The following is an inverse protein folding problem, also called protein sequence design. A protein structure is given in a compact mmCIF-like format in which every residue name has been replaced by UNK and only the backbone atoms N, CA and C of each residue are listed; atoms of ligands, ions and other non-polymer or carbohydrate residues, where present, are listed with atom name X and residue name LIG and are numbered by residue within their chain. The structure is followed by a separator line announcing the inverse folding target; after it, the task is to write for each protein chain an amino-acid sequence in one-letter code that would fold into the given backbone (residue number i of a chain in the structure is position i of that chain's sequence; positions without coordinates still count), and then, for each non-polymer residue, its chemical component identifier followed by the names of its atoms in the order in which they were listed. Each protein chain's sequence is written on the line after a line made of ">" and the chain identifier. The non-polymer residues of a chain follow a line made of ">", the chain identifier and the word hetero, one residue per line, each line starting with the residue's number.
data_IF_731774862700
#
_entry.id   IF_731774862700
#
_cell.length_a   1.000
_cell.length_b   1.000
_cell.length_c   1.000
_cell.angle_alpha   90.00
_cell.angle_beta   90.00
_cell.angle_gamma   90.00
#
_symmetry.space_group_name_H-M   'P 1'
#
loop_
_entity.id
_entity.type
_entity.pdbx_description
1 polymer ?
#
# COMPACT_ATOMS: atom_id res chain seq x y z
N UNK A 1 -58.23 -36.26 -65.56
CA UNK A 1 -57.86 -35.43 -66.52
C UNK A 1 -57.22 -34.04 -65.74
N UNK A 2 -55.85 -33.96 -66.17
CA UNK A 2 -55.05 -32.32 -66.22
C UNK A 2 -54.72 -31.69 -64.57
N UNK A 3 -53.09 -32.32 -64.28
CA UNK A 3 -52.35 -31.20 -63.85
C UNK A 3 -53.20 -30.28 -62.39
N UNK A 4 -51.94 -30.35 -61.95
CA UNK A 4 -50.97 -29.12 -61.97
C UNK A 4 -49.70 -29.61 -61.03
N UNK A 5 -48.63 -29.64 -60.74
CA UNK A 5 -47.28 -29.06 -60.14
C UNK A 5 -47.11 -27.61 -59.56
N UNK A 6 -45.79 -27.65 -59.12
CA UNK A 6 -45.01 -27.00 -58.49
C UNK A 6 -45.56 -25.59 -57.66
N UNK A 7 -45.07 -25.92 -56.28
CA UNK A 7 -44.33 -24.88 -55.98
C UNK A 7 -43.79 -25.66 -54.38
N UNK A 8 -42.44 -26.35 -54.61
CA UNK A 8 -41.83 -26.51 -53.40
C UNK A 8 -39.84 -25.57 -53.74
N UNK A 9 -39.78 -24.90 -53.54
CA UNK A 9 -38.25 -24.04 -53.41
C UNK A 9 -38.53 -22.61 -53.27
N UNK A 10 -38.06 -22.29 -51.87
CA UNK A 10 -37.70 -21.21 -51.03
C UNK A 10 -37.82 -20.95 -50.08
N UNK A 11 -37.42 -21.70 -48.91
CA UNK A 11 -37.34 -21.17 -47.61
C UNK A 11 -35.87 -21.74 -46.74
N UNK A 12 -35.08 -22.27 -47.17
CA UNK A 12 -33.57 -22.73 -46.78
C UNK A 12 -32.52 -21.64 -46.56
N UNK A 13 -32.84 -20.31 -46.88
CA UNK A 13 -31.56 -19.19 -46.83
C UNK A 13 -31.93 -18.21 -46.02
N UNK A 14 -32.81 -18.51 -44.88
CA UNK A 14 -32.44 -16.71 -43.91
C UNK A 14 -32.09 -16.93 -42.32
N UNK A 15 -32.03 -18.55 -42.07
CA UNK A 15 -31.26 -19.06 -40.46
C UNK A 15 -30.46 -18.78 -40.19
N UNK A 16 -29.07 -18.47 -41.25
CA UNK A 16 -27.65 -18.64 -41.43
C UNK A 16 -26.94 -16.74 -40.62
N UNK A 17 -28.17 -15.88 -40.59
CA UNK A 17 -27.67 -14.23 -40.59
C UNK A 17 -28.33 -13.82 -39.54
N UNK A 18 -28.52 -15.07 -38.81
CA UNK A 18 -28.86 -14.15 -37.06
C UNK A 18 -28.25 -14.63 -35.91
N UNK A 19 -26.98 -15.68 -36.99
CA UNK A 19 -25.99 -15.98 -35.48
C UNK A 19 -24.45 -14.88 -35.02
N UNK A 20 -24.73 -14.14 -35.89
CA UNK A 20 -23.33 -12.88 -36.39
C UNK A 20 -23.58 -12.09 -35.81
N UNK A 21 -24.60 -11.43 -35.46
CA UNK A 21 -25.02 -10.16 -34.80
C UNK A 21 -24.77 -10.33 -32.77
N UNK A 22 -24.92 -11.33 -32.71
CA UNK A 22 -25.08 -11.34 -30.79
C UNK A 22 -23.80 -11.13 -30.12
N UNK A 23 -22.52 -11.22 -31.10
CA UNK A 23 -21.50 -10.78 -30.62
C UNK A 23 -20.96 -9.88 -30.27
N UNK A 24 -21.53 -8.64 -31.50
CA UNK A 24 -20.69 -7.17 -31.34
C UNK A 24 -21.48 -6.27 -30.54
N UNK A 25 -22.56 -6.64 -29.51
CA UNK A 25 -23.53 -6.05 -28.83
C UNK A 25 -22.95 -5.95 -27.69
N UNK A 26 -22.08 -7.07 -26.62
CA UNK A 26 -21.28 -6.34 -25.29
C UNK A 26 -19.92 -5.06 -25.38
N UNK A 27 -19.90 -4.23 -26.54
CA UNK A 27 -18.76 -3.26 -26.63
C UNK A 27 -19.17 -2.29 -25.77
N UNK A 28 -19.84 -2.11 -24.85
CA UNK A 28 -20.35 -0.34 -24.09
C UNK A 28 -19.89 -0.27 -22.81
N UNK A 29 -19.89 -1.61 -21.96
CA UNK A 29 -19.12 -1.08 -20.20
C UNK A 29 -17.87 -1.99 -20.04
N UNK A 30 -17.27 -1.26 -19.47
CA UNK A 30 -16.09 -2.33 -18.68
C UNK A 30 -16.11 -2.58 -17.02
N UNK A 31 -16.32 -3.57 -16.44
CA UNK A 31 -16.24 -3.91 -15.04
C UNK A 31 -14.89 -4.01 -15.16
N UNK A 32 -14.79 -2.85 -13.96
CA UNK A 32 -13.72 -2.74 -13.01
C UNK A 32 -13.87 -3.11 -11.55
N UNK A 33 -13.33 -4.26 -10.85
CA UNK A 33 -13.03 -5.12 -9.61
C UNK A 33 -12.33 -4.07 -8.97
N UNK A 34 -12.46 -3.66 -7.79
CA UNK A 34 -11.37 -3.32 -6.62
C UNK A 34 -11.75 -3.12 -5.17
N UNK A 35 -10.59 -3.59 -4.40
CA UNK A 35 -10.32 -4.00 -3.32
C UNK A 35 -10.05 -1.90 -2.26
N UNK A 36 -9.92 -1.09 -3.32
CA UNK A 36 -9.47 0.13 -3.06
C UNK A 36 -10.78 1.05 -3.50
N UNK A 37 -10.84 2.26 -2.49
CA UNK A 37 -11.69 3.39 -2.70
C UNK A 37 -12.89 2.77 -2.11
N UNK A 38 -13.01 1.86 -1.52
CA UNK A 38 -14.23 1.56 -0.96
C UNK A 38 -15.45 1.53 0.07
N UNK A 39 -15.06 2.65 0.71
CA UNK A 39 -15.62 3.58 1.51
C UNK A 39 -17.02 4.05 0.24
N UNK A 40 -18.30 5.18 0.58
CA UNK A 40 -19.42 4.99 0.08
C UNK A 40 -18.75 6.07 -0.98
N UNK A 41 -18.30 6.99 0.05
CA UNK A 41 -17.76 8.62 -0.55
C UNK A 41 -16.95 8.25 -1.50
N UNK A 42 -15.84 7.18 -1.27
CA UNK A 42 -14.49 6.88 -1.67
C UNK A 42 -14.95 6.24 -3.28
N UNK A 43 -16.21 5.44 -3.07
CA UNK A 43 -16.41 5.01 -4.56
C UNK A 43 -17.27 5.54 -5.42
N UNK A 44 -17.95 7.16 -4.67
CA UNK A 44 -18.86 7.89 -5.61
C UNK A 44 -17.50 8.90 -6.08
N UNK A 45 -16.37 8.93 -5.58
CA UNK A 45 -15.60 10.37 -5.92
C UNK A 45 -15.38 9.14 -7.35
N UNK A 46 -14.55 8.02 -7.06
CA UNK A 46 -13.94 7.59 -8.41
C UNK A 46 -15.02 7.38 -9.39
N UNK A 47 -15.99 6.68 -8.92
CA UNK A 47 -17.33 6.91 -10.67
C UNK A 47 -17.59 8.00 -10.44
N UNK A 48 -17.57 9.50 -10.15
CA UNK A 48 -18.11 10.81 -10.43
C UNK A 48 -17.01 11.79 -10.87
N UNK A 49 -15.41 11.00 -10.33
CA UNK A 49 -14.87 12.66 -10.72
C UNK A 49 -13.62 11.41 -11.14
N UNK A 50 -13.15 10.90 -11.26
CA UNK A 50 -11.94 10.11 -11.17
C UNK A 50 -12.50 9.44 -12.96
N UNK A 51 -13.19 8.91 -13.06
CA UNK A 51 -13.56 7.98 -14.26
C UNK A 51 -14.68 8.95 -14.92
N UNK A 52 -14.77 10.51 -14.52
CA UNK A 52 -15.73 10.86 -15.43
C UNK A 52 -15.28 11.51 -17.10
N UNK A 53 -13.74 11.34 -16.64
CA UNK A 53 -12.80 12.25 -18.32
C UNK A 53 -12.77 10.65 -18.64
N UNK A 54 -12.84 9.69 -19.02
CA UNK A 54 -12.99 8.13 -19.79
C UNK A 54 -14.32 8.29 -20.41
N UNK A 55 -13.85 8.03 -21.86
CA UNK A 55 -14.82 8.07 -22.85
C UNK A 55 -15.88 6.76 -22.75
N UNK A 56 -15.89 5.85 -21.91
CA UNK A 56 -16.33 4.58 -22.34
C UNK A 56 -16.99 4.50 -20.71
N UNK A 57 -18.53 3.46 -20.58
CA UNK A 57 -18.44 3.27 -19.19
C UNK A 57 -18.31 2.12 -18.31
N UNK A 58 -17.81 2.63 -17.02
CA UNK A 58 -16.86 1.51 -16.71
C UNK A 58 -18.08 1.63 -15.02
N UNK A 59 -18.13 0.59 -14.82
CA UNK A 59 -18.79 -0.56 -13.71
C UNK A 59 -17.91 -0.39 -12.61
N UNK A 60 -18.03 0.56 -12.33
CA UNK A 60 -16.81 0.42 -10.42
C UNK A 60 -17.49 -0.09 -9.60
N UNK A 61 -16.68 -1.38 -9.07
CA UNK A 61 -17.32 -2.43 -8.61
C UNK A 61 -16.24 -3.03 -7.45
N UNK A 62 -16.91 -2.33 -5.82
CA UNK A 62 -15.91 -2.88 -4.91
C UNK A 62 -16.26 -4.10 -4.42
N UNK A 63 -15.17 -4.61 -3.82
CA UNK A 63 -15.04 -5.85 -2.59
C UNK A 63 -14.37 -5.91 -1.53
N UNK A 64 -14.35 -6.50 -0.91
CA UNK A 64 -13.49 -6.41 0.46
C UNK A 64 -12.38 -7.94 -0.06
N UNK A 65 -11.47 -7.23 0.82
CA UNK A 65 -9.97 -8.21 0.59
C UNK A 65 -10.28 -9.75 0.10
N UNK A 66 -10.95 -10.21 1.34
CA UNK A 66 -11.08 -11.29 1.32
C UNK A 66 -11.90 -12.01 0.46
N UNK A 67 -13.10 -11.42 -0.23
CA UNK A 67 -14.01 -11.42 -1.07
C UNK A 67 -13.49 -11.50 -2.73
N UNK A 68 -12.94 -10.90 -2.51
CA UNK A 68 -12.14 -10.46 -3.89
C UNK A 68 -11.31 -11.57 -5.04
N UNK A 69 -10.36 -12.78 -4.40
CA UNK A 69 -9.86 -13.75 -4.79
C UNK A 69 -11.23 -14.70 -5.10
N UNK A 70 -11.73 -14.90 -4.01
CA UNK A 70 -13.11 -15.89 -4.10
C UNK A 70 -13.43 -15.59 -5.27
N UNK A 71 -14.30 -14.11 -5.73
CA UNK A 71 -15.08 -13.98 -6.83
C UNK A 71 -14.03 -14.22 -8.41
N UNK A 72 -12.98 -13.85 -8.34
CA UNK A 72 -11.90 -14.43 -9.52
C UNK A 72 -12.47 -15.42 -9.89
N UNK A 73 -11.87 -16.64 -8.32
CA UNK A 73 -11.59 -17.45 -8.56
C UNK A 73 -12.91 -18.80 -8.84
N UNK A 74 -14.21 -17.95 -8.68
CA UNK A 74 -15.96 -18.39 -8.78
C UNK A 74 -15.60 -18.35 -10.57
N UNK A 75 -15.24 -17.16 -11.56
CA UNK A 75 -15.69 -17.02 -12.76
C UNK A 75 -14.78 -17.54 -13.34
N UNK A 76 -13.33 -18.04 -12.75
CA UNK A 76 -12.50 -18.43 -13.58
C UNK A 76 -12.55 -20.38 -13.56
N UNK A 77 -13.57 -20.58 -12.27
CA UNK A 77 -13.97 -22.14 -12.49
C UNK A 77 -15.35 -22.19 -13.49
N UNK A 78 -15.88 -21.22 -13.25
CA UNK A 78 -17.46 -21.64 -14.23
C UNK A 78 -17.21 -21.06 -15.82
N UNK A 79 -15.92 -20.88 -16.50
CA UNK A 79 -15.49 -20.18 -17.47
C UNK A 79 -16.72 -18.88 -18.30
N UNK A 80 -17.25 -17.55 -16.96
CA UNK A 80 -18.30 -17.16 -17.07
C UNK A 80 -17.29 -15.96 -16.51
N UNK A 81 -16.67 -14.99 -17.38
CA UNK A 81 -15.90 -13.87 -17.54
C UNK A 81 -16.23 -12.76 -17.34
N UNK A 82 -16.30 -11.83 -16.80
CA UNK A 82 -17.12 -10.71 -16.85
C UNK A 82 -16.45 -9.19 -16.52
N UNK A 83 -15.24 -9.67 -15.45
CA UNK A 83 -14.39 -8.32 -15.29
C UNK A 83 -13.27 -8.45 -16.25
N UNK A 84 -13.36 -6.86 -16.58
CA UNK A 84 -12.26 -6.63 -17.32
C UNK A 84 -10.99 -6.03 -16.68
N UNK A 85 -10.93 -5.54 -15.68
CA UNK A 85 -9.53 -4.69 -14.72
C UNK A 85 -9.94 -5.17 -13.59
N UNK A 86 -8.96 -5.43 -12.68
CA UNK A 86 -8.64 -5.41 -11.15
C UNK A 86 -7.95 -4.91 -10.56
N UNK A 87 -8.13 -4.14 -9.88
CA UNK A 87 -7.37 -2.60 -8.70
C UNK A 87 -7.11 -3.16 -7.67
N UNK A 88 -6.51 -3.45 -7.17
CA UNK A 88 -6.24 -3.80 -5.37
C UNK A 88 -4.60 -3.97 -5.02
N UNK A 89 -4.10 -4.01 -3.65
CA UNK A 89 -3.22 -3.57 -3.20
C UNK A 89 -2.34 -4.90 -3.61
N UNK A 90 -0.54 -4.42 -3.81
CA UNK A 90 0.57 -5.22 -3.90
C UNK A 90 -0.04 -6.77 -3.63
N UNK A 91 0.05 -6.91 -2.15
CA UNK A 91 -0.12 -8.54 -1.33
C UNK A 91 -1.72 -8.77 -1.77
N UNK A 92 -2.62 -8.21 -2.27
CA UNK A 92 -3.96 -8.58 -2.58
C UNK A 92 -3.84 -8.88 -3.96
N UNK A 93 -3.39 -8.93 -4.85
CA UNK A 93 -2.84 -9.49 -6.27
C UNK A 93 -2.18 -10.44 -5.84
N UNK A 94 -1.33 -10.99 -5.25
CA UNK A 94 -0.12 -12.28 -5.18
C UNK A 94 -0.82 -13.27 -5.22
N UNK A 95 -1.74 -13.63 -4.52
CA UNK A 95 -2.54 -14.61 -4.57
C UNK A 95 -2.84 -15.21 -5.66
N UNK A 96 -3.66 -14.28 -7.00
CA UNK A 96 -4.09 -14.23 -7.84
C UNK A 96 -3.02 -14.95 -9.03
N UNK A 97 -1.85 -15.23 -8.52
CA UNK A 97 -0.48 -15.47 -9.24
C UNK A 97 -0.67 -17.11 -9.56
N UNK A 98 -0.99 -17.19 -8.28
CA UNK A 98 -1.07 -18.53 -7.85
C UNK A 98 -2.50 -19.17 -8.59
N UNK A 99 -3.17 -18.75 -9.49
CA UNK A 99 -4.54 -18.91 -9.62
C UNK A 99 -4.23 -18.70 -11.11
N UNK A 100 -3.21 -18.64 -11.80
CA UNK A 100 -3.18 -17.90 -12.80
C UNK A 100 -3.64 -17.35 -13.67
N UNK A 101 -4.36 -16.50 -13.08
CA UNK A 101 -5.31 -15.50 -13.80
C UNK A 101 -4.79 -13.87 -14.51
N UNK A 102 -3.63 -13.74 -13.80
CA UNK A 102 -3.56 -12.57 -14.23
C UNK A 102 -2.84 -12.42 -15.62
N UNK A 103 -3.28 -11.50 -16.86
CA UNK A 103 -2.25 -11.75 -18.19
C UNK A 103 -1.40 -10.90 -17.94
N UNK A 104 -0.13 -11.21 -18.49
CA UNK A 104 0.84 -10.54 -18.60
C UNK A 104 0.74 -9.42 -19.45
N UNK A 105 1.71 -8.05 -19.01
CA UNK A 105 1.65 -7.07 -19.54
C UNK A 105 2.61 -6.12 -19.98
N UNK A 106 3.72 -7.23 -20.19
CA UNK A 106 5.25 -6.83 -20.53
C UNK A 106 5.22 -5.71 -21.87
N UNK A 107 4.35 -5.54 -22.55
CA UNK A 107 4.18 -4.99 -24.15
C UNK A 107 3.66 -3.62 -23.75
N UNK A 108 2.43 -3.56 -22.80
CA UNK A 108 2.19 -2.35 -22.21
C UNK A 108 2.68 -1.85 -21.21
N UNK A 109 3.13 -2.05 -20.40
CA UNK A 109 4.14 -1.92 -19.20
C UNK A 109 5.62 -1.06 -19.99
N UNK A 110 6.02 -1.81 -21.48
CA UNK A 110 6.90 -1.11 -22.08
C UNK A 110 6.26 0.26 -22.78
N UNK A 111 4.51 0.80 -22.87
CA UNK A 111 4.29 1.64 -23.40
C UNK A 111 4.28 2.45 -22.51
N UNK A 112 4.41 2.49 -21.18
CA UNK A 112 4.16 3.52 -20.36
C UNK A 112 5.54 4.05 -19.92
N UNK A 113 6.88 3.83 -20.05
CA UNK A 113 7.89 3.79 -19.90
C UNK A 113 8.24 5.68 -19.80
N UNK A 114 7.54 6.34 -20.93
CA UNK A 114 7.26 7.79 -21.00
C UNK A 114 6.41 8.63 -19.66
N UNK A 115 5.65 7.91 -18.71
CA UNK A 115 5.20 8.08 -17.92
C UNK A 115 6.18 8.47 -16.73
N UNK A 116 7.17 7.91 -16.19
CA UNK A 116 7.92 8.28 -15.43
C UNK A 116 7.77 7.28 -14.01
N UNK A 117 7.16 5.92 -14.25
CA UNK A 117 6.53 5.67 -13.41
C UNK A 117 8.20 5.23 -12.54
N UNK A 118 8.57 5.48 -10.89
CA UNK A 118 10.02 4.63 -10.59
C UNK A 118 10.11 3.27 -11.13
N UNK A 119 11.39 2.63 -11.05
CA UNK A 119 11.61 1.19 -11.57
C UNK A 119 10.86 0.08 -10.43
N UNK A 120 11.68 0.74 -9.15
CA UNK A 120 11.18 -0.51 -8.31
C UNK A 120 9.65 -0.26 -8.03
N UNK A 121 8.85 0.50 -8.56
CA UNK A 121 7.78 0.28 -8.52
C UNK A 121 6.95 -0.70 -9.36
N UNK A 122 7.68 -0.47 -10.48
CA UNK A 122 7.26 -1.33 -11.85
C UNK A 122 7.71 -2.70 -11.54
N UNK A 123 8.77 -3.09 -10.62
CA UNK A 123 9.51 -4.38 -10.42
C UNK A 123 8.28 -4.92 -9.17
N UNK A 124 7.92 -4.74 -8.56
CA UNK A 124 6.46 -4.74 -7.65
C UNK A 124 5.55 -5.54 -8.12
N UNK A 125 5.28 -4.81 -9.79
CA UNK A 125 4.70 -5.28 -10.41
C UNK A 125 4.38 -7.02 -10.88
N UNK A 126 5.70 -7.02 -10.98
CA UNK A 126 6.27 -8.25 -11.10
C UNK A 126 5.56 -9.31 -10.78
N UNK A 127 5.52 -9.24 -9.26
CA UNK A 127 4.70 -10.30 -8.26
C UNK A 127 5.22 -11.57 -8.35
N UNK A 128 6.85 -10.96 -7.81
CA UNK A 128 8.22 -12.06 -7.88
C UNK A 128 7.90 -12.98 -9.49
N UNK A 129 7.71 -12.87 -10.81
CA UNK A 129 7.52 -13.37 -11.55
C UNK A 129 8.46 -12.97 -12.74
N UNK A 130 8.41 -13.49 -13.74
CA UNK A 130 9.28 -13.03 -15.26
C UNK A 130 8.70 -11.70 -15.51
N UNK A 131 7.04 -12.12 -15.15
CA UNK A 131 6.30 -10.74 -16.12
C UNK A 131 5.80 -9.93 -15.55
N UNK A 132 5.44 -8.42 -16.40
CA UNK A 132 4.70 -7.63 -15.68
C UNK A 132 3.21 -7.75 -15.44
N UNK A 133 2.74 -8.27 -14.26
CA UNK A 133 1.23 -8.79 -14.01
C UNK A 133 0.29 -7.49 -13.53
N UNK A 134 0.78 -6.33 -12.72
CA UNK A 134 0.09 -5.32 -12.63
C UNK A 134 0.67 -4.13 -12.90
N UNK A 135 0.14 -3.22 -13.40
CA UNK A 135 0.61 -1.64 -13.57
C UNK A 135 0.52 -0.39 -12.47
N UNK A 136 1.43 -0.05 -11.43
CA UNK A 136 1.24 0.54 -10.87
C UNK A 136 0.01 1.65 -10.91
N UNK A 137 -1.00 2.11 -9.77
CA UNK A 137 -1.76 2.67 -9.90
C UNK A 137 -2.00 3.82 -9.24
N UNK A 138 -1.92 3.87 -7.82
CA UNK A 138 -1.77 4.85 -6.52
C UNK A 138 -0.79 4.09 -5.64
N UNK A 139 -0.27 5.02 -4.93
CA UNK A 139 0.14 5.15 -3.43
C UNK A 139 -0.13 6.00 -2.55
N UNK A 140 0.15 4.89 -1.02
CA UNK A 140 -0.02 5.80 -0.31
C UNK A 140 1.50 5.64 0.46
N UNK A 141 1.71 6.26 1.88
CA UNK A 141 2.76 5.78 3.03
C UNK A 141 2.46 6.25 4.28
N UNK A 142 3.54 5.86 5.23
CA UNK A 142 3.55 6.91 6.11
C UNK A 142 4.85 7.58 6.72
N UNK A 143 4.32 8.62 6.95
CA UNK A 143 5.04 9.90 7.62
C UNK A 143 5.44 10.18 8.79
N UNK A 144 6.02 10.86 9.19
CA UNK A 144 6.44 12.14 10.24
C UNK A 144 5.59 13.10 10.20
N UNK A 145 5.29 13.50 11.47
CA UNK A 145 4.42 14.76 11.22
C UNK A 145 5.10 15.76 12.85
N UNK A 146 5.45 16.81 12.35
CA UNK A 146 5.79 17.37 13.85
C UNK A 146 5.19 18.66 13.64
N UNK A 147 5.04 19.38 14.75
CA UNK A 147 4.18 20.82 14.90
C UNK A 147 5.19 21.51 15.41
N UNK A 148 5.31 22.73 14.78
CA UNK A 148 6.42 24.18 14.37
C UNK A 148 7.02 24.04 15.71
N UNK A 149 6.30 24.18 16.63
CA UNK A 149 6.62 24.38 17.90
C UNK A 149 7.67 23.48 18.24
N UNK A 150 7.62 22.33 17.92
CA UNK A 150 8.70 21.24 18.32
C UNK A 150 10.13 21.46 17.88
N UNK A 151 10.03 22.36 16.44
CA UNK A 151 11.54 22.79 15.44
C UNK A 151 12.79 23.08 16.54
N UNK A 152 12.22 24.49 17.34
CA UNK A 152 13.06 25.01 18.05
C UNK A 152 14.32 23.63 18.93
N UNK A 153 13.51 22.62 19.38
CA UNK A 153 14.50 21.63 20.13
C UNK A 153 14.48 20.83 19.05
N UNK A 154 15.30 20.22 17.90
CA UNK A 154 15.60 19.79 16.81
C UNK A 154 17.38 19.45 17.13
N UNK A 155 18.22 18.63 17.40
CA UNK A 155 19.24 18.62 17.68
C UNK A 155 20.04 19.69 16.45
N UNK A 156 21.21 20.09 17.11
CA UNK A 156 22.25 21.01 16.02
C UNK A 156 22.48 20.30 14.67
N UNK A 157 21.99 20.66 13.36
CA UNK A 157 22.52 20.83 12.59
C UNK A 157 22.12 19.43 12.04
N UNK A 158 20.74 18.86 12.70
CA UNK A 158 19.82 18.10 11.87
C UNK A 158 19.18 18.42 11.02
N UNK A 159 19.25 17.52 9.67
CA UNK A 159 18.01 17.81 8.66
C UNK A 159 16.94 17.21 9.02
N UNK A 160 16.32 17.53 8.92
CA UNK A 160 14.37 16.97 9.75
C UNK A 160 14.37 15.75 8.31
N UNK A 161 14.68 15.91 6.92
CA UNK A 161 14.25 14.73 6.49
C UNK A 161 15.21 13.82 5.89
N UNK A 162 16.08 14.13 7.04
CA UNK A 162 17.31 12.91 6.89
C UNK A 162 17.87 12.74 8.17
N UNK A 163 16.69 12.42 9.15
CA UNK A 163 16.77 12.66 10.85
C UNK A 163 17.37 10.78 10.71
N UNK A 164 18.57 10.43 11.64
CA UNK A 164 18.27 9.55 12.59
C UNK A 164 17.55 8.96 13.46
N UNK A 165 17.53 7.58 14.07
CA UNK A 165 16.91 7.13 14.85
C UNK A 165 17.10 7.84 16.42
N UNK A 166 18.15 7.63 16.54
CA UNK A 166 18.88 8.63 17.69
C UNK A 166 18.84 10.01 17.45
N UNK A 167 18.66 11.06 16.64
CA UNK A 167 18.87 12.14 16.41
C UNK A 167 16.82 12.56 17.15
N UNK A 168 16.25 11.54 16.62
CA UNK A 168 15.02 11.48 16.79
C UNK A 168 14.52 11.35 18.24
N UNK A 169 15.00 10.11 18.71
CA UNK A 169 14.98 10.15 20.40
C UNK A 169 15.86 11.06 21.36
N UNK A 170 17.09 12.07 20.75
CA UNK A 170 17.46 13.02 21.60
C UNK A 170 16.72 14.28 20.79
N UNK A 171 16.18 14.36 19.91
CA UNK A 171 14.99 15.17 19.81
C UNK A 171 13.78 15.26 20.71
N UNK A 172 12.74 14.14 21.16
CA UNK A 172 12.28 14.10 22.08
C UNK A 172 12.35 14.11 22.81
N UNK A 173 14.06 13.48 23.45
CA UNK A 173 14.37 13.92 24.80
C UNK A 173 14.65 15.33 25.14
N UNK A 174 15.33 16.02 24.13
CA UNK A 174 15.44 17.76 24.53
C UNK A 174 13.97 18.07 24.71
N UNK A 175 12.77 17.97 24.02
CA UNK A 175 11.80 18.62 24.27
C UNK A 175 10.96 17.75 25.81
N UNK A 176 11.02 16.47 26.10
CA UNK A 176 10.69 16.43 27.15
C UNK A 176 11.34 16.98 28.32
N UNK A 177 13.09 17.35 28.55
CA UNK A 177 13.54 18.03 29.37
C UNK A 177 13.58 19.86 29.65
N UNK A 178 13.28 20.15 28.28
CA UNK A 178 12.57 21.42 28.88
C UNK A 178 11.03 21.84 28.64
N UNK A 179 10.30 21.22 28.44
CA UNK A 179 8.41 21.26 28.35
C UNK A 179 7.98 20.93 29.70
N UNK A 180 9.32 19.52 30.09
CA UNK A 180 8.34 18.72 31.16
C UNK A 180 7.47 17.64 30.52
N UNK A 181 6.99 17.59 29.43
CA UNK A 181 5.84 16.78 28.76
C UNK A 181 6.49 15.80 27.87
N UNK A 182 6.37 14.50 27.61
CA UNK A 182 6.49 13.71 26.60
C UNK A 182 5.37 13.94 25.74
N UNK A 183 6.17 14.08 24.11
CA UNK A 183 5.01 15.00 23.12
C UNK A 183 5.52 14.11 21.79
N UNK A 184 5.83 13.00 22.09
CA UNK A 184 6.36 11.78 21.02
C UNK A 184 5.25 10.70 20.94
N UNK A 185 4.67 10.64 19.60
CA UNK A 185 3.92 10.07 19.83
C UNK A 185 3.80 9.35 18.48
N UNK A 186 3.44 7.83 18.78
CA UNK A 186 2.86 6.36 17.95
C UNK A 186 1.31 5.86 18.01
N UNK A 187 0.58 5.50 16.81
CA UNK A 187 -0.70 4.62 16.83
C UNK A 187 -0.23 3.62 17.71
N UNK A 188 0.04 3.33 18.91
CA UNK A 188 -0.02 1.52 19.37
C UNK A 188 -1.30 1.40 20.41
N UNK A 189 -2.23 1.96 20.09
CA UNK A 189 -3.53 1.19 20.87
C UNK A 189 -3.80 0.31 19.86
N UNK A 190 -5.41 -0.14 20.44
CA UNK A 190 -5.74 -1.34 19.70
C UNK A 190 -6.29 -0.50 18.30
N UNK A 191 -6.26 -1.42 17.35
CA UNK A 191 -6.49 -0.91 15.93
C UNK A 191 -5.66 0.28 15.14
N UNK A 192 -4.39 0.61 16.24
CA UNK A 192 -3.25 1.51 16.16
C UNK A 192 -2.52 0.83 14.80
N UNK A 193 -1.46 1.36 13.80
CA UNK A 193 -1.06 1.19 12.98
C UNK A 193 0.55 0.41 13.42
N UNK A 194 0.86 0.59 14.35
CA UNK A 194 1.91 0.32 14.91
C UNK A 194 3.04 -1.14 14.70
N UNK A 195 2.23 -1.80 14.88
CA UNK A 195 3.06 -3.08 13.48
C UNK A 195 3.73 -2.87 12.73
N UNK A 196 3.10 -1.87 11.62
CA UNK A 196 3.08 -1.03 10.62
C UNK A 196 5.10 -0.48 10.44
N UNK A 197 4.49 0.33 11.52
CA UNK A 197 6.57 0.93 12.32
C UNK A 197 7.42 -0.10 12.59
N UNK A 198 7.05 -1.11 13.04
CA UNK A 198 8.26 -2.25 13.32
C UNK A 198 8.49 -2.99 11.93
N UNK A 199 7.29 -3.15 10.73
CA UNK A 199 7.81 -4.08 9.94
C UNK A 199 8.34 -3.29 8.52
N UNK A 200 7.67 -2.11 8.46
CA UNK A 200 7.90 -0.93 7.65
C UNK A 200 8.95 -0.05 7.78
N UNK A 201 9.36 0.02 8.85
CA UNK A 201 10.45 1.16 9.48
C UNK A 201 11.44 0.82 10.13
N UNK A 202 11.27 0.24 11.50
CA UNK A 202 11.99 -0.37 12.63
C UNK A 202 12.85 -1.34 12.52
N UNK A 203 12.35 -2.37 11.76
CA UNK A 203 13.32 -3.76 11.60
C UNK A 203 14.03 -3.59 10.32
N UNK A 204 13.89 -2.71 9.46
CA UNK A 204 14.12 -2.81 8.08
C UNK A 204 15.51 -1.39 8.21
N UNK A 205 15.56 -0.49 9.27
CA UNK A 205 15.82 -0.05 9.24
C UNK A 205 17.76 -0.11 10.29
N UNK A 206 17.33 -1.13 10.66
CA UNK A 206 17.97 -1.81 11.79
C UNK A 206 19.29 -3.06 11.44
N UNK A 207 18.29 -3.81 10.77
CA UNK A 207 18.66 -5.17 10.33
C UNK A 207 18.75 -5.17 8.83
N UNK A 208 18.19 -4.52 7.85
CA UNK A 208 17.73 -4.65 6.45
C UNK A 208 16.67 -5.66 5.85
N UNK A 209 16.27 -6.42 6.94
CA UNK A 209 14.98 -7.01 6.73
C UNK A 209 14.11 -7.13 7.86
N UNK A 210 12.86 -7.88 7.73
CA UNK A 210 12.14 -8.13 8.25
C UNK A 210 11.65 -9.37 9.38
N UNK A 211 11.59 -10.66 8.63
CA UNK A 211 11.26 -11.77 8.95
C UNK A 211 13.08 -12.95 9.40
N UNK A 212 13.67 -12.20 8.67
CA UNK A 212 15.02 -13.27 8.79
C UNK A 212 16.36 -12.80 9.56
N UNK A 213 16.18 -11.09 9.60
CA UNK A 213 16.92 -11.01 10.73
C UNK A 213 16.02 -10.86 12.43
N UNK A 214 14.70 -11.34 12.17
CA UNK A 214 13.94 -11.09 13.32
C UNK A 214 14.25 -11.10 15.22
N UNK A 215 15.47 -12.09 15.31
CA UNK A 215 15.96 -12.20 16.61
C UNK A 215 17.38 -12.00 16.45
N UNK A 216 18.31 -10.83 15.17
CA UNK A 216 19.58 -11.03 14.91
C UNK A 216 20.12 -10.46 15.87
N UNK A 217 20.61 -10.06 16.28
CA UNK A 217 21.99 -9.01 17.54
C UNK A 217 21.26 -7.57 17.19
N UNK A 218 21.59 -7.17 16.34
CA UNK A 218 20.73 -6.23 15.33
C UNK A 218 19.31 -5.79 16.08
N UNK A 219 18.59 -6.51 15.77
CA UNK A 219 17.18 -6.61 16.13
C UNK A 219 17.14 -6.46 17.90
N UNK A 220 18.20 -6.88 18.45
CA UNK A 220 18.16 -6.91 20.10
C UNK A 220 19.03 -5.39 20.71
N UNK A 221 19.62 -5.01 19.62
CA UNK A 221 20.52 -3.47 19.92
C UNK A 221 19.03 -2.82 19.56
N UNK A 222 18.24 -2.70 18.64
CA UNK A 222 17.29 -2.01 18.20
C UNK A 222 16.29 -2.27 19.13
N UNK A 223 15.70 -2.74 19.45
CA UNK A 223 14.44 -2.93 20.71
C UNK A 223 14.91 -2.30 21.65
N UNK A 224 16.19 -2.64 22.43
CA UNK A 224 17.28 -2.06 23.35
C UNK A 224 17.33 -0.14 23.46
N UNK A 225 17.43 -0.06 21.92
CA UNK A 225 17.55 1.55 21.93
C UNK A 225 16.13 2.00 21.57
N UNK A 226 14.88 1.18 21.14
CA UNK A 226 14.06 1.89 20.82
C UNK A 226 12.81 1.66 22.60
N UNK A 227 13.25 0.87 23.36
CA UNK A 227 12.59 0.68 24.52
C UNK A 227 13.20 2.06 25.42
N UNK A 228 14.16 2.64 24.91
CA UNK A 228 15.02 3.70 25.72
C UNK A 228 14.53 5.27 25.33
N UNK A 229 13.65 5.54 23.85
CA UNK A 229 13.55 6.38 23.24
C UNK A 229 11.89 6.16 23.84
N UNK A 230 11.15 4.82 24.39
CA UNK A 230 9.78 4.98 24.38
C UNK A 230 9.83 6.18 25.44
N UNK A 231 10.94 6.04 26.35
CA UNK A 231 10.84 6.98 27.89
C UNK A 231 10.46 8.33 28.14
N UNK A 232 10.26 9.07 26.31
CA UNK A 232 9.82 10.36 26.02
C UNK A 232 8.67 10.29 25.22
N UNK A 233 8.00 9.28 24.91
CA UNK A 233 7.19 8.77 24.60
C UNK A 233 5.77 9.16 25.04
N UNK A 234 4.74 9.69 24.41
CA UNK A 234 3.71 10.45 25.55
C UNK A 234 2.99 8.74 25.66
N UNK A 235 2.80 8.84 27.14
CA UNK A 235 1.94 7.57 27.59
C UNK A 235 0.78 7.27 26.85
N UNK A 236 0.02 8.13 26.50
CA UNK A 236 -1.27 7.70 25.62
C UNK A 236 -0.77 7.38 24.34
N UNK A 237 0.12 7.14 23.86
CA UNK A 237 0.41 6.45 22.50
C UNK A 237 -0.20 4.97 22.66
N UNK A 238 -0.31 3.94 24.02
CA UNK A 238 -1.02 2.71 23.72
C UNK A 238 -2.38 2.54 23.60
N UNK A 239 -3.10 4.12 23.59
CA UNK A 239 -4.67 4.45 23.49
C UNK A 239 -4.46 4.91 22.03
N UNK A 240 -4.05 5.75 21.12
CA UNK A 240 -4.35 6.13 19.87
C UNK A 240 -4.15 5.35 19.10
N UNK A 241 -5.39 5.64 18.44
CA UNK A 241 -5.50 4.63 16.94
C UNK A 241 -4.96 5.13 15.86
N UNK A 242 -5.60 6.93 15.89
CA UNK A 242 -5.08 7.71 15.38
C UNK A 242 -4.22 8.91 15.33
N UNK A 243 -2.83 9.20 15.23
CA UNK A 243 -2.61 10.30 14.99
C UNK A 243 -2.87 11.88 15.00
N UNK A 244 -3.79 11.75 14.08
CA UNK A 244 -4.76 12.97 13.69
C UNK A 244 -5.24 13.83 14.98
N UNK A 245 -5.85 13.09 16.03
CA UNK A 245 -6.52 14.25 16.99
C UNK A 245 -5.24 14.32 17.96
N UNK A 246 -4.31 13.52 18.18
CA UNK A 246 -3.33 14.52 19.28
C UNK A 246 -2.13 14.91 18.94
N UNK A 247 -2.15 15.42 17.65
CA UNK A 247 -1.47 16.20 16.86
C UNK A 247 -1.98 17.93 16.70
N UNK A 248 -3.35 17.44 16.73
CA UNK A 248 -5.05 18.63 16.48
C UNK A 248 -4.27 19.18 18.10
N UNK A 249 -4.79 18.74 18.88
CA UNK A 249 -5.01 19.27 20.46
C UNK A 249 -3.47 19.54 21.41
N UNK A 250 -2.41 18.94 20.52
CA UNK A 250 -0.91 19.20 20.80
C UNK A 250 -0.88 18.73 21.88
N UNK A 251 -1.06 17.19 22.29
CA UNK A 251 -0.75 16.14 23.47
C UNK A 251 0.19 15.72 22.61
N UNK A 252 0.77 15.70 21.16
CA UNK A 252 1.54 15.31 20.81
C UNK A 252 1.93 15.94 19.53
N UNK A 253 3.39 16.69 19.47
CA UNK A 253 3.84 17.43 18.79
C UNK A 253 4.69 16.78 17.67
N UNK A 254 4.93 15.32 17.85
CA UNK A 254 5.71 14.79 16.54
C UNK A 254 5.35 13.53 16.90
N UNK A 255 4.57 12.79 15.54
CA UNK A 255 3.81 11.82 15.97
C UNK A 255 4.22 11.23 14.07
N UNK A 256 3.97 9.71 14.42
CA UNK A 256 4.22 8.69 12.80
C UNK A 256 2.99 8.38 12.93
N UNK A 257 1.96 8.23 11.64
CA UNK A 257 1.07 7.49 11.47
C UNK A 257 1.26 7.10 9.58
N UNK A 258 0.05 6.50 9.15
CA UNK A 258 -0.31 6.40 7.93
C UNK A 258 -0.98 7.71 7.02
N UNK A 259 -0.87 8.34 6.25
CA UNK A 259 -0.96 9.72 5.50
C UNK A 259 -2.71 10.04 5.90
N UNK A 260 -3.23 9.15 5.36
CA UNK A 260 -4.82 9.06 5.59
C UNK A 260 -4.81 9.20 6.87
N UNK A 261 -4.53 9.17 7.75
CA UNK A 261 -4.49 9.19 9.20
C UNK A 261 -4.25 10.60 10.06
N UNK A 262 -3.29 11.64 9.04
CA UNK A 262 -2.96 12.48 9.56
C UNK A 262 -3.71 13.49 8.28
N UNK A 263 -3.61 13.23 7.52
CA UNK A 263 -3.70 14.12 6.30
C UNK A 263 -4.85 15.37 6.65
N UNK A 264 -6.21 14.89 7.64
CA UNK A 264 -6.85 15.86 7.73
C UNK A 264 -6.23 17.15 8.68
N UNK A 265 -5.32 16.36 9.67
CA UNK A 265 -4.10 17.55 10.58
C UNK A 265 -3.71 18.71 9.67
N UNK A 266 -2.96 17.93 8.60
CA UNK A 266 -2.33 18.92 7.59
C UNK A 266 -2.97 19.76 7.73
N UNK A 267 -4.20 19.43 7.04
CA UNK A 267 -5.69 20.41 5.80
C UNK A 267 -6.21 21.48 6.91
N UNK A 268 -6.14 21.08 8.07
CA UNK A 268 -6.80 21.73 9.23
C UNK A 268 -6.01 22.98 9.38
N UNK A 269 -4.46 22.72 9.66
CA UNK A 269 -3.44 23.40 10.25
C UNK A 269 -2.15 23.61 9.67
N UNK A 270 -2.40 23.36 7.78
CA UNK A 270 -0.83 23.47 7.53
C UNK A 270 0.45 24.56 8.16
N UNK A 271 -0.27 25.46 7.98
CA UNK A 271 1.13 26.14 8.59
C UNK A 271 1.53 26.00 10.49
N UNK A 272 0.59 25.44 10.70
CA UNK A 272 1.69 24.78 11.76
C UNK A 272 1.97 23.32 11.79
N UNK A 273 1.76 22.78 10.93
CA UNK A 273 2.69 21.16 10.49
C UNK A 273 3.66 21.40 9.61
N UNK A 274 4.67 20.26 10.10
CA UNK A 274 5.56 20.08 9.06
C UNK A 274 5.66 18.58 8.82
N UNK A 275 5.84 17.95 7.67
CA UNK A 275 5.87 16.58 7.57
C UNK A 275 7.07 16.16 6.52
N UNK A 276 7.39 14.84 7.01
CA UNK A 276 8.81 14.63 6.55
C UNK A 276 9.26 12.87 7.14
N UNK A 277 10.29 12.68 6.20
CA UNK A 277 10.50 11.08 6.33
C UNK A 277 10.47 10.52 7.75
N UNK A 278 10.57 9.34 7.86
CA UNK A 278 10.45 8.22 9.43
C UNK A 278 12.19 8.63 8.78
N UNK A 279 12.76 8.09 10.96
CA UNK A 279 13.96 8.07 10.92
C UNK A 279 14.96 6.87 10.21
N UNK A 280 16.02 6.84 9.89
CA UNK A 280 17.07 6.10 9.42
C UNK A 280 17.66 5.57 10.31
N UNK A 281 18.27 3.87 10.48
CA UNK A 281 19.14 3.80 11.14
C UNK A 281 20.09 3.06 10.34
N UNK A 282 21.22 2.13 10.86
CA UNK A 282 22.48 1.85 10.14
C UNK A 282 22.38 0.86 9.28
N UNK A 283 21.03 0.06 8.51
CA UNK A 283 21.13 0.05 7.12
C UNK A 283 20.30 0.73 6.30
N UNK A 284 19.96 1.65 6.56
CA UNK A 284 19.08 2.99 5.91
C UNK A 284 17.71 3.29 6.36
N UNK A 285 17.21 4.10 5.55
CA UNK A 285 16.02 4.06 6.37
C UNK A 285 14.64 3.95 5.71
N UNK A 286 14.17 2.85 6.32
CA UNK A 286 13.19 1.55 6.28
C UNK A 286 11.65 2.53 5.71
N UNK A 287 11.04 2.35 4.94
CA UNK A 287 9.81 2.51 4.39
C UNK A 287 8.71 1.59 3.88
N UNK A 288 7.73 1.42 4.01
CA UNK A 288 6.81 0.46 3.74
C UNK A 288 5.87 1.55 2.34
N UNK A 289 5.70 1.29 1.03
CA UNK A 289 5.12 1.68 0.20
C UNK A 289 4.05 0.96 0.35
N UNK A 290 2.35 1.79 0.41
CA UNK A 290 1.29 0.89 0.59
C UNK A 290 0.86 1.20 -1.45
N UNK A 291 1.44 0.20 -1.99
CA UNK A 291 0.86 0.27 -3.26
C UNK A 291 -0.53 -0.15 -4.04
N UNK A 292 -0.77 0.06 -4.91
CA UNK A 292 -1.91 -0.32 -5.32
C UNK A 292 -2.02 -0.77 -6.81
N UNK A 293 -2.11 -2.13 -7.46
CA UNK A 293 -1.92 -2.00 -8.89
C UNK A 293 -3.19 -2.14 -9.60
N UNK A 294 -3.25 -1.84 -10.99
CA UNK A 294 -4.19 -2.19 -11.87
C UNK A 294 -3.90 -3.46 -13.04
N UNK A 295 -4.51 -4.47 -12.88
CA UNK A 295 -4.26 -5.87 -13.51
C UNK A 295 -5.66 -6.42 -14.56
N UNK A 296 -5.12 -6.70 -15.71
CA UNK A 296 -6.01 -7.66 -16.24
C UNK A 296 -6.18 -8.76 -16.07
N UNK A 297 -7.46 -9.57 -15.92
CA UNK A 297 -7.45 -11.22 -15.89
C UNK A 297 -7.47 -11.64 -17.81
N UNK A 298 -7.00 -12.49 -17.61
CA UNK A 298 -6.84 -13.76 -18.68
C UNK A 298 -7.31 -13.76 -19.93
N UNK A 299 -8.91 -13.73 -18.69
CA UNK A 299 -10.13 -14.33 -19.45
C UNK A 299 -11.26 -12.91 -19.80
N UNK A 300 -10.50 -11.63 -19.66
CA UNK A 300 -11.41 -10.34 -19.26
C UNK A 300 -11.62 -10.35 -21.10
N UNK A 301 -13.28 -9.71 -21.31
CA UNK A 301 -14.33 -9.71 -22.02
C UNK A 301 -13.57 -8.60 -23.39
N UNK A 302 -13.16 -7.68 -22.78
CA UNK A 302 -12.31 -6.35 -23.51
C UNK A 302 -11.02 -6.15 -22.48
N UNK A 303 -10.18 -6.95 -23.47
CA UNK A 303 -8.12 -6.76 -23.46
C UNK A 303 -8.45 -5.59 -23.37
N UNK A 304 -8.86 -4.72 -24.33
CA UNK A 304 -8.61 -3.79 -25.39
C UNK A 304 -8.96 -2.12 -24.50
N UNK A 305 -10.30 -2.72 -23.97
CA UNK A 305 -10.99 -1.43 -22.97
C UNK A 305 -10.17 -1.38 -22.07
N UNK A 306 -9.97 -2.69 -21.40
CA UNK A 306 -8.89 -2.65 -20.21
C UNK A 306 -7.67 -2.09 -20.13
N UNK A 307 -7.25 -2.39 -21.09
CA UNK A 307 -5.53 -1.59 -21.58
C UNK A 307 -5.93 -0.18 -21.59
N UNK A 308 -7.04 0.45 -22.12
CA UNK A 308 -7.20 1.46 -22.39
C UNK A 308 -7.64 2.28 -21.03
N UNK A 309 -8.66 1.79 -20.54
CA UNK A 309 -8.74 2.17 -18.95
C UNK A 309 -7.35 2.46 -17.72
N UNK A 310 -6.35 1.13 -18.00
CA UNK A 310 -4.94 1.56 -17.24
C UNK A 310 -4.19 2.82 -17.58
N UNK A 311 -4.25 2.73 -19.13
CA UNK A 311 -3.56 4.03 -19.67
C UNK A 311 -4.05 5.31 -19.25
N UNK A 312 -5.39 5.61 -19.37
CA UNK A 312 -6.15 6.48 -18.82
C UNK A 312 -5.90 6.84 -16.47
N UNK A 313 -6.14 5.91 -16.45
CA UNK A 313 -5.51 5.77 -15.21
C UNK A 313 -4.53 6.11 -14.33
N UNK A 314 -3.41 5.94 -15.18
CA UNK A 314 -1.83 6.33 -15.17
C UNK A 314 -1.72 7.68 -15.70
N UNK A 315 -2.55 8.55 -16.24
CA UNK A 315 -2.23 9.72 -16.93
C UNK A 315 -2.03 10.51 -15.62
N UNK A 316 -0.89 11.43 -16.02
CA UNK A 316 -0.80 12.31 -14.87
C UNK A 316 -1.83 13.08 -14.47
N UNK A 317 -2.62 13.43 -15.51
CA UNK A 317 -3.62 14.31 -14.79
C UNK A 317 -5.08 13.35 -13.86
N UNK A 318 -4.89 12.22 -14.53
CA UNK A 318 -5.77 11.44 -13.46
C UNK A 318 -5.31 11.05 -11.83
N UNK A 319 -4.25 11.11 -12.56
CA UNK A 319 -3.72 10.87 -10.67
C UNK A 319 -3.67 12.13 -10.27
N UNK A 320 -2.95 13.14 -10.84
CA UNK A 320 -3.65 14.36 -10.04
C UNK A 320 -4.97 14.60 -9.25
N UNK A 321 -6.08 13.95 -10.04
CA UNK A 321 -7.85 14.06 -9.70
C UNK A 321 -7.63 13.37 -8.52
N UNK A 322 -6.79 12.32 -8.66
CA UNK A 322 -6.82 10.58 -8.03
C UNK A 322 -6.45 11.33 -6.57
N UNK A 323 -5.37 12.00 -6.51
CA UNK A 323 -5.06 12.60 -5.09
C UNK A 323 -5.24 13.71 -4.52
N UNK A 324 -6.38 14.76 -5.21
CA UNK A 324 -6.75 15.68 -4.83
C UNK A 324 -8.11 15.43 -4.03
N UNK A 325 -9.24 14.30 -4.45
CA UNK A 325 -10.18 13.72 -4.17
C UNK A 325 -10.13 12.48 -3.05
N UNK A 326 -8.95 11.74 -3.02
CA UNK A 326 -8.79 10.17 -2.55
C UNK A 326 -7.83 9.98 -1.44
N UNK A 327 -6.79 11.81 -1.73
CA UNK A 327 -5.66 11.31 -1.10
C UNK A 327 -4.86 10.74 -1.28
N UNK A 328 -4.65 9.74 -2.10
CA UNK A 328 -4.03 9.00 -2.89
C UNK A 328 -3.04 9.27 -3.80
N UNK A 329 -1.24 9.06 -4.03
CA UNK A 329 -0.46 10.04 -4.25
C UNK A 329 -0.04 9.48 -5.95
N UNK A 330 0.06 9.91 -6.80
CA UNK A 330 0.61 9.65 -7.80
C UNK A 330 1.89 9.03 -7.92
N UNK A 331 2.03 7.81 -8.95
CA UNK A 331 2.64 6.40 -9.16
C UNK A 331 4.10 7.37 -10.23
N UNK A 332 3.21 7.92 -11.28
CA UNK A 332 4.04 8.89 -12.50
C UNK A 332 4.67 9.80 -11.92
N UNK A 333 5.72 10.46 -12.87
CA UNK A 333 6.24 11.49 -12.39
C UNK A 333 5.51 12.45 -12.96
N UNK A 334 5.46 13.34 -11.92
CA UNK A 334 3.97 14.08 -12.08
C UNK A 334 4.20 15.62 -10.84
N UNK A 335 4.27 17.16 -10.88
CA UNK A 335 4.64 17.98 -9.92
C UNK A 335 3.17 18.40 -9.82
N UNK A 336 3.08 18.33 -8.32
CA UNK A 336 1.73 18.96 -7.58
C UNK A 336 1.27 20.17 -8.23
N UNK A 337 0.27 20.57 -8.61
CA UNK A 337 -0.21 22.35 -9.01
C UNK A 337 0.01 22.96 -8.09
N UNK A 338 -0.04 24.17 -7.91
CA UNK A 338 0.45 25.31 -6.90
C UNK A 338 -1.00 25.87 -6.26
N UNK A 339 -2.04 25.29 -7.06
CA UNK A 339 -3.57 25.21 -6.02
C UNK A 339 -3.77 24.37 -5.65
N UNK A 340 -3.32 23.31 -5.59
CA UNK A 340 -3.11 21.93 -4.24
C UNK A 340 -3.48 22.42 -2.66
N UNK A 341 -3.87 21.92 -2.36
CA UNK A 341 -4.06 21.47 -0.53
C UNK A 341 -2.54 21.93 -0.11
N UNK A 342 -2.57 23.18 0.81
CA UNK A 342 -1.14 22.91 1.27
C UNK A 342 -0.67 21.62 2.52
N UNK A 343 -2.17 21.18 2.72
CA UNK A 343 -1.76 19.98 3.54
C UNK A 343 -1.42 18.79 2.70
N UNK A 344 -1.42 18.54 1.48
CA UNK A 344 -1.43 17.66 1.09
C UNK A 344 -0.41 17.73 0.23
N UNK A 345 0.15 18.85 0.08
CA UNK A 345 1.89 19.14 -0.64
C UNK A 345 2.47 19.19 0.53
N UNK A 346 2.23 19.45 1.65
CA UNK A 346 3.20 18.28 2.82
C UNK A 346 3.09 16.85 2.77
N UNK A 347 2.46 16.24 2.87
CA UNK A 347 2.79 14.67 2.98
C UNK A 347 3.30 14.73 1.63
N UNK A 348 2.97 15.35 0.63
CA UNK A 348 3.48 14.19 -0.95
C UNK A 348 4.70 14.78 -0.94
N UNK A 349 5.42 15.65 -0.26
CA UNK A 349 7.06 16.19 0.03
C UNK A 349 7.40 15.20 0.74
N UNK A 350 7.00 14.94 1.89
CA UNK A 350 7.55 13.90 2.47
C UNK A 350 7.15 12.33 2.28
N UNK A 351 6.81 12.05 1.33
CA UNK A 351 6.60 10.96 0.75
C UNK A 351 7.77 10.85 -0.27
N UNK A 352 7.84 12.28 -1.74
CA UNK A 352 8.75 11.98 -2.28
C UNK A 352 10.15 12.13 -1.42
N UNK A 353 10.48 12.74 -0.52
CA UNK A 353 11.83 12.89 0.19
C UNK A 353 12.13 11.48 0.82
N UNK A 354 11.32 10.55 1.14
CA UNK A 354 11.56 9.33 1.69
C UNK A 354 11.88 8.46 0.57
N UNK A 355 11.13 8.58 -0.98
CA UNK A 355 11.21 7.54 -1.72
C UNK A 355 12.70 7.88 -2.71
N UNK A 356 13.00 9.24 -2.52
CA UNK A 356 14.31 9.58 -3.23
C UNK A 356 15.32 9.87 -2.28
N UNK A 357 15.64 9.43 -0.83
CA UNK A 357 16.24 9.24 0.11
C UNK A 357 17.10 8.20 -0.68
N UNK A 358 18.95 8.49 -0.58
CA UNK A 358 19.71 7.85 -0.94
C UNK A 358 20.09 6.68 -0.82
N UNK A 359 19.50 6.41 1.27
CA UNK A 359 19.65 5.44 2.14
C UNK A 359 18.25 4.44 2.27
N UNK A 360 17.14 4.93 1.17
CA UNK A 360 15.67 4.59 1.24
C UNK A 360 16.08 2.89 0.93
N UNK A 361 15.47 2.38 1.69
CA UNK A 361 15.12 0.78 2.10
C UNK A 361 13.41 0.59 1.74
N UNK A 362 12.56 -0.26 0.62
CA UNK A 362 11.48 -0.01 0.66
C UNK A 362 11.19 -1.63 1.27
N UNK A 363 10.58 -1.73 2.68
CA UNK A 363 10.17 -2.56 3.08
C UNK A 363 8.30 -3.14 2.52
N UNK A 364 8.50 -4.04 1.92
CA UNK A 364 6.52 -4.43 1.25
C UNK A 364 5.47 -4.96 2.62
N UNK A 365 4.73 -4.92 2.44
CA UNK A 365 3.48 -5.23 3.08
C UNK A 365 3.41 -6.81 3.31
N UNK A 366 3.69 -7.37 4.19
CA UNK A 366 3.19 -8.72 4.17
C UNK A 366 2.75 -9.33 2.94
N UNK A 367 3.20 -10.65 2.05
CA UNK A 367 2.52 -10.94 1.19
C UNK A 367 2.52 -13.07 1.54
N UNK A 368 1.43 -13.25 1.00
CA UNK A 368 1.23 -15.33 1.14
C UNK A 368 0.74 -15.66 2.38
N UNK A 369 0.54 -14.67 3.66
CA UNK A 369 -0.21 -14.75 5.04
C UNK A 369 -1.58 -15.31 5.10
N UNK A 370 -2.10 -15.16 3.80
CA UNK A 370 -3.70 -15.83 4.03
C UNK A 370 -4.16 -14.51 5.07
N UNK A 371 -5.26 -15.57 5.81
CA UNK A 371 -5.97 -15.17 6.97
C UNK A 371 -5.06 -14.81 8.44
N UNK A 372 -3.61 -15.57 8.06
CA UNK A 372 -2.57 -15.76 9.35
C UNK A 372 -2.23 -13.86 8.85
N UNK A 373 -2.27 -13.07 8.83
CA UNK A 373 -1.51 -11.66 8.81
C UNK A 373 -1.91 -10.64 9.95
N UNK A 374 -3.25 -10.90 10.36
CA UNK A 374 -3.24 -10.38 12.17
C UNK A 374 -2.80 -11.36 12.91
N UNK A 375 -2.13 -12.83 12.72
CA UNK A 375 -1.32 -13.16 13.70
C UNK A 375 0.12 -13.13 13.68
N UNK A 376 0.88 -12.92 11.98
CA UNK A 376 2.16 -11.98 11.76
C UNK A 376 2.07 -10.21 12.44
N UNK A 377 1.23 -9.58 12.16
CA UNK A 377 1.28 -8.22 13.06
C UNK A 377 1.38 -8.56 14.14
N UNK A 378 0.94 -9.70 15.21
CA UNK A 378 0.38 -10.09 16.45
C UNK A 378 1.88 -10.09 17.09
N UNK A 379 2.99 -11.14 16.29
CA UNK A 379 4.02 -11.22 17.13
C UNK A 379 5.19 -9.71 17.49
N UNK A 380 5.16 -8.66 16.18
CA UNK A 380 5.64 -7.46 16.55
C UNK A 380 5.23 -6.63 17.54
N UNK A 381 3.38 -6.90 17.99
CA UNK A 381 2.89 -6.04 18.75
C UNK A 381 3.13 -6.82 19.93
N UNK A 382 3.13 -8.06 20.56
CA UNK A 382 3.59 -9.02 21.31
C UNK A 382 4.92 -8.54 21.85
N UNK A 383 6.47 -8.52 20.86
CA UNK A 383 7.40 -8.36 21.01
C UNK A 383 7.51 -6.76 21.88
N UNK A 384 6.59 -6.30 21.40
CA UNK A 384 6.58 -4.17 21.31
C UNK A 384 6.41 -4.65 23.45
N UNK A 385 5.06 -5.23 23.43
CA UNK A 385 4.48 -4.89 24.27
C UNK A 385 5.46 -5.96 26.10
N UNK A 386 6.26 -6.71 25.60
CA UNK A 386 7.25 -7.63 26.61
C UNK A 386 7.89 -6.61 26.39
N UNK A 387 8.49 -6.08 25.45
CA UNK A 387 10.49 -5.72 25.91
C UNK A 387 9.90 -4.23 26.05
N UNK A 388 9.14 -3.81 25.63
CA UNK A 388 9.01 -2.01 25.65
C UNK A 388 8.41 -1.08 27.26
N UNK A 389 7.40 -2.36 27.25
CA UNK A 389 6.10 -1.92 28.09
C UNK A 389 6.67 -2.44 29.35
N UNK A 390 6.67 -3.84 29.14
CA UNK A 390 6.94 -4.89 30.44
C UNK A 390 8.60 -4.78 30.88
N UNK A 391 9.55 -5.01 30.45
CA UNK A 391 10.95 -4.43 30.48
C UNK A 391 11.41 -5.98 30.53
N UNK A 392 10.72 -6.78 29.57
CA UNK A 392 11.40 -8.11 29.63
C UNK A 392 12.84 -8.00 28.84
N UNK A 393 13.55 -9.37 29.18
CA UNK A 393 14.81 -9.01 28.20
C UNK A 393 14.24 -9.32 26.72
N UNK A 394 15.01 -8.51 25.62
CA UNK A 394 15.27 -8.85 24.19
C UNK A 394 15.66 -9.71 23.75
N UNK A 395 16.36 -10.61 24.16
CA UNK A 395 17.16 -11.87 23.39
C UNK A 395 15.91 -12.84 24.01
N UNK A 396 15.48 -13.19 24.90
CA UNK A 396 14.28 -13.93 25.79
C UNK A 396 13.29 -14.00 24.87
N UNK A 397 12.91 -12.62 24.73
CA UNK A 397 11.63 -12.39 24.08
C UNK A 397 11.78 -12.49 22.45
N UNK A 398 12.70 -12.47 21.67
CA UNK A 398 12.95 -12.30 20.33
C UNK A 398 13.19 -14.06 20.11
N UNK A 399 13.68 -14.82 20.60
CA UNK A 399 13.83 -16.02 20.68
C UNK A 399 12.25 -16.81 20.76
N UNK A 400 11.65 -16.09 21.81
CA UNK A 400 10.34 -16.99 21.83
C UNK A 400 9.30 -16.81 20.74
N UNK A 401 9.20 -15.17 20.38
CA UNK A 401 8.37 -14.75 19.28
C UNK A 401 8.94 -15.29 18.02
N UNK A 402 10.10 -15.53 17.87
CA UNK A 402 10.59 -16.24 16.29
C UNK A 402 10.34 -17.71 16.16
N UNK A 403 10.00 -17.90 17.31
CA UNK A 403 9.58 -19.64 16.98
C UNK A 403 7.91 -19.36 16.74
N UNK A 404 6.85 -18.46 17.10
CA UNK A 404 5.76 -18.26 16.70
C UNK A 404 5.65 -18.35 15.39
N UNK A 405 6.69 -16.71 14.62
CA UNK A 405 6.87 -16.11 13.78
C UNK A 405 7.09 -17.71 12.54
N UNK A 406 8.05 -18.26 13.04
CA UNK A 406 8.59 -19.71 12.41
C UNK A 406 7.58 -20.90 11.74
N UNK A 407 6.90 -20.63 12.81
CA UNK A 407 5.21 -21.59 12.88
C UNK A 407 5.09 -21.51 11.68
N UNK A 408 4.23 -19.86 12.03
CA UNK A 408 3.37 -19.31 11.11
C UNK A 408 3.65 -19.13 9.69
N UNK A 409 5.32 -18.74 9.66
CA UNK A 409 5.52 -18.78 8.09
C UNK A 409 5.60 -20.26 7.34
N UNK A 410 5.68 -21.45 8.11
CA UNK A 410 5.66 -22.38 7.54
C UNK A 410 4.00 -23.25 7.55
N UNK A 411 3.19 -23.00 8.07
CA UNK A 411 2.05 -23.16 7.74
C UNK A 411 1.19 -22.52 6.97
N UNK A 412 1.73 -21.16 6.60
CA UNK A 412 1.29 -20.53 5.39
C UNK A 412 1.83 -21.10 4.26
N UNK A 413 2.95 -21.10 4.35
CA UNK A 413 4.40 -21.44 2.95
C UNK A 413 4.56 -20.13 2.58
N UNK A 414 4.64 -19.17 3.38
CA UNK A 414 4.47 -17.62 2.58
C UNK A 414 6.23 -17.35 2.73
N UNK A 415 6.64 -16.93 1.25
CA UNK A 415 8.38 -16.83 1.02
C UNK A 415 8.56 -15.46 1.23
N UNK A 416 9.95 -15.33 1.54
CA UNK A 416 10.18 -14.26 1.99
C UNK A 416 9.89 -12.85 0.65
N UNK A 417 9.98 -11.59 1.56
CA UNK A 417 9.44 -10.88 0.80
C UNK A 417 10.25 -9.51 1.39
N UNK A 418 10.91 -8.19 0.68
CA UNK A 418 11.58 -7.46 0.25
C UNK A 418 11.21 -6.56 1.76
N UNK A 419 12.54 -6.14 2.36
CA UNK A 419 13.58 -6.14 2.07
C UNK A 419 14.42 -7.48 2.25
N UNK A 420 13.67 -8.18 3.02
CA UNK A 420 14.05 -10.09 3.31
C UNK A 420 14.93 -10.36 1.61
N UNK A 421 15.95 -11.17 1.97
CA UNK A 421 16.60 -12.25 0.88
C UNK A 421 15.09 -12.72 -0.17
N UNK A 422 15.35 -13.48 -1.20
CA UNK A 422 14.37 -13.91 -1.61
C UNK A 422 14.82 -15.75 -0.99
N UNK A 423 13.70 -16.36 -0.76
CA UNK A 423 13.41 -17.72 -0.05
C UNK A 423 13.30 -18.93 -1.38
N UNK A 424 13.67 -19.62 -0.82
CA UNK A 424 12.80 -21.14 -1.63
C UNK A 424 12.29 -22.12 -0.40
N UNK A 425 10.57 -21.82 -0.71
CA UNK A 425 9.75 -21.77 0.78
C UNK A 425 9.31 -20.88 1.30
N UNK A 426 8.89 -21.29 2.98
CA UNK A 426 8.45 -20.58 3.69
C UNK A 426 9.86 -19.86 4.59
N UNK A 427 9.43 -18.08 4.43
CA UNK A 427 10.50 -17.18 5.21
C UNK A 427 10.62 -17.90 6.46
N UNK A 428 12.53 -17.69 6.96
CA UNK A 428 12.24 -18.43 8.32
C UNK A 428 12.97 -17.00 9.24
N UNK A 429 12.49 -16.79 10.23
CA UNK A 429 13.24 -15.62 11.16
C UNK A 429 14.84 -16.99 11.74
N UNK A 430 15.99 -16.46 11.41
CA UNK A 430 17.59 -16.46 11.80
C UNK A 430 18.00 -16.35 13.02
#
# INVERSE_FOLDING_TARGET
>A
MRRIWAWLSFSLCASLLVIATARAAQSGRLIFLSTQLRLIEEAQKMRNLILDGYRREVDYVTALPQQFPVRIKAEEQSGTHTIDVVGALHGELQPLVRLDALAPLDDFGGKLTGRGIPGPLMTFGKLVTAHQLYIPWMQASYIMVANKAALPYLPDGADINALSYDQLAAWAGTIQQKTGKRLLGFPAGPQGLMHRFFEGFLYPSYTGGVVVPFRSEAAEAMWTQFASMWKSVNPNSTTYVFMQQPLLSGDVWIGFDHVARVLDALRQKPNQFVAFPAAAGPKGRGYMPVLAGLAVLKGAPDMNGAMALIDYLTQAQTQLVTARNVGFFPVVKTELPPDFEPGLKLAAAAIANTQSAKDALAALPPIGLGQHGREFDKVFMDTFERIVLHGQNPRTVLDREAQTLNRLMSETGAPCWQPDPPSNGACQAQ
#
